data_IF_067163946694
#
_entry.id   IF_067163946694
#
_cell.length_a   1.000
_cell.length_b   1.000
_cell.length_c   1.000
_cell.angle_alpha   90.00
_cell.angle_beta   90.00
_cell.angle_gamma   90.00
#
_symmetry.space_group_name_H-M   'P 1'
#
loop_
_entity.id
_entity.type
_entity.pdbx_description
1 polymer ?
#
# COMPACT_ATOMS: atom_id res chain seq x y z
N UNK A 1 -27.45 -7.65 -16.32
CA UNK A 1 -27.22 -6.15 -16.80
C UNK A 1 -25.74 -5.60 -16.02
N UNK A 2 -25.08 -4.96 -16.92
CA UNK A 2 -23.81 -4.61 -16.59
C UNK A 2 -23.67 -3.46 -15.60
N UNK A 3 -22.88 -3.48 -14.59
CA UNK A 3 -21.62 -2.47 -14.67
C UNK A 3 -20.71 -2.62 -13.92
N UNK A 4 -19.12 -2.77 -14.90
CA UNK A 4 -18.29 -2.80 -14.82
C UNK A 4 -18.35 -1.23 -14.57
N UNK A 5 -17.15 -1.00 -13.60
CA UNK A 5 -16.11 0.59 -13.08
C UNK A 5 -14.76 0.27 -13.74
N UNK A 6 -14.27 0.71 -14.58
CA UNK A 6 -12.81 0.74 -15.07
C UNK A 6 -12.85 2.19 -14.16
N UNK A 7 -11.58 2.32 -13.44
CA UNK A 7 -10.71 3.27 -13.37
C UNK A 7 -9.43 3.24 -13.68
N UNK A 8 -9.72 4.64 -14.88
CA UNK A 8 -8.79 4.78 -15.48
C UNK A 8 -7.46 5.82 -14.57
N UNK A 9 -6.94 5.59 -14.48
CA UNK A 9 -5.29 6.33 -14.18
C UNK A 9 -5.01 7.40 -15.11
N UNK A 10 -5.34 8.51 -14.88
CA UNK A 10 -5.00 10.12 -15.89
C UNK A 10 -3.80 10.34 -15.51
N UNK A 11 -2.38 10.13 -15.74
CA UNK A 11 -1.07 10.85 -15.69
C UNK A 11 -1.01 12.34 -16.20
N UNK A 12 -1.20 13.19 -15.39
CA UNK A 12 -0.88 14.47 -15.66
C UNK A 12 0.50 15.10 -16.11
N UNK A 13 0.70 14.91 -17.14
CA UNK A 13 2.33 15.66 -17.39
C UNK A 13 2.18 17.07 -17.74
N UNK A 14 3.15 17.66 -16.58
CA UNK A 14 3.48 19.37 -17.09
C UNK A 14 4.54 19.59 -17.34
N UNK A 15 4.25 20.13 -19.00
CA UNK A 15 5.19 20.85 -19.52
C UNK A 15 5.52 22.53 -19.45
N UNK A 16 7.02 22.27 -19.26
CA UNK A 16 7.09 23.90 -18.91
C UNK A 16 7.06 24.61 -20.75
N UNK A 17 6.44 26.10 -20.55
CA UNK A 17 6.58 26.59 -21.43
C UNK A 17 8.09 27.50 -21.36
N UNK A 18 8.82 27.86 -22.12
CA UNK A 18 9.81 28.42 -22.38
C UNK A 18 9.02 29.78 -23.43
N UNK A 19 9.15 30.92 -23.31
CA UNK A 19 8.84 32.11 -24.17
C UNK A 19 9.92 32.50 -24.61
N UNK A 20 10.34 32.42 -25.64
CA UNK A 20 11.22 33.63 -26.39
C UNK A 20 10.69 34.36 -27.14
N UNK A 21 10.99 35.96 -26.58
CA UNK A 21 10.46 36.72 -28.05
C UNK A 21 12.11 37.28 -28.16
N UNK A 22 12.21 37.53 -29.45
CA UNK A 22 13.13 37.91 -30.46
C UNK A 22 11.91 39.24 -30.84
N UNK A 23 12.80 40.63 -30.81
CA UNK A 23 12.34 41.26 -31.68
C UNK A 23 13.46 42.58 -32.53
N UNK A 24 13.90 42.21 -33.28
CA UNK A 24 14.21 43.02 -34.52
C UNK A 24 15.03 44.25 -34.47
N UNK A 25 16.28 44.06 -35.23
CA UNK A 25 17.19 45.24 -35.60
C UNK A 25 16.66 46.41 -36.73
N UNK A 26 16.85 47.32 -36.32
CA UNK A 26 16.62 48.77 -37.38
C UNK A 26 18.20 49.76 -36.97
N UNK A 27 19.09 50.53 -37.86
CA UNK A 27 19.96 50.83 -37.75
C UNK A 27 20.28 52.20 -37.59
N UNK A 28 21.11 52.40 -36.45
CA UNK A 28 21.74 54.04 -35.92
C UNK A 28 22.39 54.48 -36.71
N UNK A 29 22.30 55.92 -37.49
CA UNK A 29 23.28 56.71 -37.97
C UNK A 29 24.56 57.05 -37.17
N UNK A 30 25.16 57.26 -37.52
CA UNK A 30 26.31 57.43 -37.01
C UNK A 30 26.95 59.19 -37.32
N UNK A 31 26.32 60.11 -36.77
CA UNK A 31 27.19 61.40 -36.33
C UNK A 31 27.60 62.01 -35.28
N UNK A 32 28.38 62.68 -34.63
CA UNK A 32 28.81 63.69 -33.92
C UNK A 32 28.38 63.06 -31.94
N UNK A 33 29.56 62.92 -31.09
CA UNK A 33 30.38 64.24 -30.70
C UNK A 33 29.81 65.11 -29.86
N UNK A 34 30.01 64.91 -28.04
CA UNK A 34 30.49 65.50 -27.66
C UNK A 34 30.73 65.71 -26.04
N UNK A 35 31.81 65.80 -25.58
CA UNK A 35 32.36 66.32 -24.26
C UNK A 35 32.64 65.25 -23.30
N UNK A 36 33.31 65.41 -22.50
CA UNK A 36 34.15 64.07 -21.58
C UNK A 36 33.56 65.32 -20.32
N UNK A 37 32.98 64.74 -19.27
CA UNK A 37 33.00 64.48 -17.63
C UNK A 37 32.30 63.30 -16.71
N UNK A 38 33.05 62.76 -16.43
CA UNK A 38 33.06 62.19 -14.93
C UNK A 38 31.88 61.56 -14.32
N UNK A 39 32.38 60.04 -13.80
CA UNK A 39 31.74 59.47 -12.57
C UNK A 39 30.63 58.47 -13.23
N UNK A 40 31.02 57.40 -13.34
CA UNK A 40 30.29 55.90 -13.23
C UNK A 40 30.14 55.89 -11.81
N UNK A 41 28.51 56.37 -11.78
CA UNK A 41 27.88 56.45 -10.60
C UNK A 41 26.49 55.10 -11.21
N UNK A 42 26.37 54.05 -12.05
CA UNK A 42 25.52 53.25 -11.86
C UNK A 42 25.35 52.77 -10.93
N UNK A 43 24.03 53.08 -10.31
CA UNK A 43 23.56 52.44 -8.99
C UNK A 43 24.21 50.79 -9.11
N UNK A 44 24.89 50.35 -8.23
CA UNK A 44 24.90 48.67 -8.27
C UNK A 44 23.63 48.06 -8.30
N UNK A 45 23.90 46.91 -9.33
CA UNK A 45 22.32 46.40 -9.61
C UNK A 45 22.50 44.76 -8.62
N UNK A 46 22.29 45.72 -7.75
CA UNK A 46 21.42 44.13 -6.47
C UNK A 46 21.02 42.99 -7.68
N UNK A 47 21.47 42.54 -8.04
CA UNK A 47 21.16 40.90 -8.59
C UNK A 47 20.22 40.03 -7.51
N UNK A 48 19.22 39.54 -7.94
CA UNK A 48 18.44 38.40 -6.77
C UNK A 48 19.17 37.80 -6.55
N UNK A 49 19.39 37.73 -4.81
CA UNK A 49 20.23 36.36 -4.05
C UNK A 49 19.45 35.36 -4.48
N UNK A 50 20.10 34.57 -5.54
CA UNK A 50 19.25 33.06 -5.96
C UNK A 50 19.93 32.30 -4.30
N UNK A 51 19.26 32.14 -3.10
CA UNK A 51 18.79 31.16 -2.20
C UNK A 51 18.57 30.26 -2.93
N UNK A 52 20.04 28.82 -2.40
CA UNK A 52 19.34 27.34 -2.78
C UNK A 52 18.53 27.20 -2.28
N UNK A 53 17.38 26.80 -2.79
CA UNK A 53 16.14 26.22 -2.68
C UNK A 53 16.53 24.87 -2.06
N UNK A 54 16.60 24.77 -0.32
CA UNK A 54 16.86 23.50 0.26
C UNK A 54 15.76 22.61 -0.53
N UNK A 55 16.26 21.43 -0.48
CA UNK A 55 14.91 20.08 -0.79
C UNK A 55 14.03 20.08 -0.05
N UNK A 56 13.22 19.99 0.02
CA UNK A 56 12.01 19.50 1.47
C UNK A 56 12.42 18.00 1.88
N UNK A 57 13.56 17.36 2.55
CA UNK A 57 13.98 15.81 3.01
C UNK A 57 12.28 15.30 4.31
N UNK A 58 11.52 16.30 4.79
CA UNK A 58 10.76 16.13 5.43
C UNK A 58 9.38 14.97 4.64
N UNK A 59 8.93 14.11 5.47
CA UNK A 59 8.45 12.96 4.80
C UNK A 59 7.90 12.23 5.83
N UNK A 60 7.39 11.25 5.17
CA UNK A 60 6.77 9.45 6.16
C UNK A 60 7.19 8.28 5.36
N UNK A 61 7.81 7.47 6.74
CA UNK A 61 7.89 6.48 6.02
C UNK A 61 7.56 5.40 6.72
N UNK A 62 6.88 4.16 5.95
CA UNK A 62 7.17 2.68 6.89
C UNK A 62 7.98 1.70 5.72
N UNK A 63 8.83 1.81 6.93
CA UNK A 63 10.03 0.28 6.68
C UNK A 63 9.50 -1.41 7.48
N UNK A 64 9.52 -2.31 6.37
CA UNK A 64 8.76 -3.75 6.48
C UNK A 64 9.86 -4.14 7.18
N UNK A 65 9.53 -5.39 8.27
CA UNK A 65 10.55 -5.67 9.02
C UNK A 65 10.25 -7.33 9.45
N UNK A 66 9.02 -7.56 9.35
CA UNK A 66 9.11 -9.04 9.28
C UNK A 66 7.06 -9.65 9.27
N UNK A 67 7.37 -10.78 8.85
CA UNK A 67 5.72 -11.15 8.54
C UNK A 67 5.97 -12.74 8.95
N UNK A 68 4.37 -13.30 9.06
CA UNK A 68 4.45 -14.85 9.18
C UNK A 68 2.82 -15.01 8.92
N UNK A 69 2.46 -16.48 8.11
CA UNK A 69 1.31 -16.67 7.78
C UNK A 69 1.43 -17.90 8.48
N UNK A 70 -0.20 -18.01 9.11
CA UNK A 70 -0.33 -18.95 9.54
C UNK A 70 -2.26 -19.50 9.24
N UNK A 71 -2.33 -20.35 9.63
CA UNK A 71 -4.19 -21.37 9.60
C UNK A 71 -4.43 -20.76 11.38
N UNK A 72 -5.49 -20.38 11.30
CA UNK A 72 -6.69 -20.10 12.59
C UNK A 72 -8.12 -21.59 12.51
N UNK A 73 -7.61 -22.65 13.27
CA UNK A 73 -8.66 -23.86 13.20
C UNK A 73 -10.35 -23.17 13.23
N UNK A 74 -11.01 -23.43 13.11
CA UNK A 74 -12.32 -22.81 13.25
C UNK A 74 -13.55 -23.94 13.50
N UNK A 75 -13.26 -25.25 12.63
CA UNK A 75 -13.97 -25.93 12.82
C UNK A 75 -13.13 -27.24 12.51
N UNK A 76 -13.42 -28.69 13.56
CA UNK A 76 -12.94 -29.53 13.60
C UNK A 76 -14.14 -31.03 13.83
N UNK A 77 -14.03 -31.70 12.71
CA UNK A 77 -15.08 -33.02 13.06
C UNK A 77 -14.58 -34.37 12.28
N UNK A 78 -14.81 -35.45 13.43
CA UNK A 78 -14.19 -36.77 12.94
C UNK A 78 -15.08 -37.36 12.01
N UNK A 79 -14.94 -37.55 10.63
CA UNK A 79 -15.84 -38.28 9.50
C UNK A 79 -15.20 -40.06 10.20
N UNK A 80 -16.89 -40.98 9.65
CA UNK A 80 -16.19 -41.76 9.52
C UNK A 80 -16.58 -42.77 8.61
N UNK A 81 -16.27 -43.67 8.00
CA UNK A 81 -16.85 -44.25 6.52
C UNK A 81 -16.98 -45.50 6.73
N UNK A 82 -17.80 -46.41 7.39
CA UNK A 82 -17.70 -48.05 7.37
C UNK A 82 -17.89 -48.71 6.30
N UNK A 83 -18.41 -47.93 5.48
CA UNK A 83 -18.88 -48.73 3.82
C UNK A 83 -17.84 -49.20 2.97
N UNK A 84 -18.40 -49.70 1.97
CA UNK A 84 -17.40 -49.71 0.74
C UNK A 84 -16.89 -49.64 0.12
N UNK A 85 -18.00 -48.20 -0.61
CA UNK A 85 -17.83 -47.11 -1.52
C UNK A 85 -17.58 -45.82 -0.49
N UNK A 86 -17.11 -44.82 -1.58
CA UNK A 86 -17.04 -43.47 -0.64
C UNK A 86 -18.16 -42.74 -0.72
N UNK A 87 -18.01 -41.77 0.45
CA UNK A 87 -18.98 -41.44 1.01
C UNK A 87 -18.57 -39.66 0.58
N UNK A 88 -19.61 -38.83 1.17
CA UNK A 88 -19.28 -37.61 1.15
C UNK A 88 -20.06 -36.34 2.23
N UNK A 89 -19.83 -35.53 3.02
CA UNK A 89 -20.26 -34.80 4.48
C UNK A 89 -20.24 -33.85 4.00
N UNK A 90 -21.45 -33.14 3.97
CA UNK A 90 -21.20 -31.24 4.11
C UNK A 90 -21.65 -30.71 5.28
N UNK A 91 -20.78 -29.38 5.27
CA UNK A 91 -21.09 -28.54 6.70
C UNK A 91 -21.14 -27.03 6.35
N UNK A 92 -22.40 -26.67 7.26
CA UNK A 92 -22.14 -25.13 6.95
C UNK A 92 -21.66 -24.43 8.44
N UNK A 93 -20.27 -23.73 8.01
CA UNK A 93 -18.52 -23.67 8.45
C UNK A 93 -18.92 -21.98 8.49
N UNK A 94 -18.64 -21.80 9.79
CA UNK A 94 -18.71 -20.31 10.34
C UNK A 94 -17.10 -19.99 10.54
N UNK A 95 -16.40 -18.53 9.77
CA UNK A 95 -15.14 -19.06 9.29
C UNK A 95 -15.20 -17.32 9.71
N UNK A 96 -14.31 -16.52 10.76
CA UNK A 96 -13.97 -15.28 10.60
C UNK A 96 -12.86 -14.27 9.97
N UNK A 97 -12.98 -13.81 9.50
CA UNK A 97 -12.56 -12.62 8.36
C UNK A 97 -12.32 -11.17 9.30
N UNK A 98 -11.29 -10.76 9.30
CA UNK A 98 -11.07 -9.86 10.28
C UNK A 98 -9.28 -9.04 9.99
N UNK A 99 -9.56 -7.98 10.17
CA UNK A 99 -8.01 -7.50 10.02
C UNK A 99 -7.96 -6.08 11.02
N UNK A 100 -6.96 -5.80 11.95
CA UNK A 100 -6.72 -4.99 13.20
C UNK A 100 -5.02 -4.74 12.74
N UNK A 101 -4.53 -3.29 13.22
CA UNK A 101 -3.14 -2.94 13.18
C UNK A 101 -3.24 -1.95 14.69
N UNK A 102 -1.75 -1.62 14.94
CA UNK A 102 -1.37 -0.80 15.70
C UNK A 102 -1.01 0.71 15.00
N UNK A 103 -1.59 0.77 13.74
CA UNK A 103 -1.07 2.16 13.16
C UNK A 103 -1.40 3.35 13.03
N UNK A 104 -0.68 4.34 12.86
CA UNK A 104 -1.03 5.41 12.99
C UNK A 104 -2.46 6.17 12.00
N UNK A 105 -2.70 6.10 10.95
CA UNK A 105 -3.08 5.60 9.78
C UNK A 105 -3.71 4.59 9.38
N UNK A 106 -4.62 4.36 7.97
CA UNK A 106 -5.23 3.45 7.30
C UNK A 106 -4.13 3.70 5.80
N UNK A 107 -3.63 4.36 5.28
CA UNK A 107 -2.24 4.34 4.55
C UNK A 107 -1.62 3.30 4.96
N UNK A 108 -0.56 3.57 6.27
CA UNK A 108 -0.10 2.41 6.70
C UNK A 108 -0.05 1.09 6.26
N UNK A 109 -1.43 1.06 7.01
CA UNK A 109 -1.67 -0.61 7.18
C UNK A 109 -1.91 -1.21 5.32
N UNK A 110 -2.48 -0.26 4.66
CA UNK A 110 -2.00 -0.43 3.25
C UNK A 110 -0.92 -0.47 3.06
N UNK A 111 -0.07 0.31 3.38
CA UNK A 111 1.82 -0.06 3.16
C UNK A 111 1.82 -1.22 3.54
N UNK A 112 1.62 -1.67 4.58
CA UNK A 112 1.97 -3.25 5.70
C UNK A 112 1.63 -4.44 4.37
N UNK A 113 0.22 -4.00 3.99
CA UNK A 113 -0.60 -5.13 3.33
C UNK A 113 0.34 -5.25 2.11
N UNK A 114 0.38 -3.56 1.19
CA UNK A 114 1.25 -4.17 0.04
C UNK A 114 2.78 -4.53 -0.04
N UNK A 115 3.40 -4.35 0.71
CA UNK A 115 4.62 -5.10 1.50
C UNK A 115 4.58 -6.58 1.67
N UNK A 116 3.82 -7.18 2.20
CA UNK A 116 3.57 -8.45 2.65
C UNK A 116 2.85 -8.84 1.34
N UNK A 117 2.08 -8.12 0.42
CA UNK A 117 1.98 -8.73 -0.95
C UNK A 117 0.55 -9.67 -0.86
N UNK A 118 -0.09 -9.38 0.44
CA UNK A 118 -1.24 -10.53 0.62
C UNK A 118 -2.71 -9.66 1.36
N UNK A 119 -3.43 -9.29 0.34
CA UNK A 119 -4.97 -8.59 0.57
C UNK A 119 -5.81 -9.06 1.54
N UNK A 120 -6.31 -8.24 2.07
CA UNK A 120 -7.07 -8.27 3.00
C UNK A 120 -8.63 -8.77 2.51
N UNK A 121 -9.32 -9.28 3.50
CA UNK A 121 -10.81 -9.68 3.49
C UNK A 121 -11.68 -8.52 3.46
N UNK A 122 -11.12 -7.77 4.75
CA UNK A 122 -12.23 -6.95 5.25
C UNK A 122 -11.28 -5.54 5.50
N UNK A 123 -11.71 -4.54 5.95
CA UNK A 123 -11.51 -3.05 6.16
C UNK A 123 -10.67 -3.49 7.05
N UNK A 124 -9.90 -2.14 7.84
CA UNK A 124 -9.49 -2.23 8.87
C UNK A 124 -9.76 -2.33 10.01
N UNK A 125 -9.81 -2.57 10.82
CA UNK A 125 -10.96 -2.78 12.69
C UNK A 125 -11.98 -3.71 12.47
N UNK A 126 -12.28 -4.13 11.18
CA UNK A 126 -13.38 -4.76 10.95
C UNK A 126 -13.36 -6.80 11.48
N UNK A 127 -14.25 -6.91 11.78
CA UNK A 127 -14.17 -8.01 12.37
C UNK A 127 -15.84 -8.67 11.68
N UNK A 128 -15.87 -9.62 10.98
CA UNK A 128 -17.42 -10.55 10.62
C UNK A 128 -16.99 -11.51 10.63
N UNK A 129 -18.54 -12.63 10.42
CA UNK A 129 -18.54 -14.15 10.21
C UNK A 129 -19.15 -14.03 9.13
N UNK A 130 -18.04 -14.94 8.18
CA UNK A 130 -18.73 -15.56 7.19
C UNK A 130 -18.76 -17.03 6.79
N UNK A 131 -19.83 -17.56 6.43
CA UNK A 131 -20.42 -19.05 6.64
C UNK A 131 -20.60 -19.51 5.53
N UNK A 132 -19.47 -20.71 5.39
CA UNK A 132 -19.00 -21.39 4.17
C UNK A 132 -19.88 -23.12 4.23
N UNK A 133 -20.67 -23.26 3.00
CA UNK A 133 -20.97 -24.46 2.85
C UNK A 133 -19.38 -25.34 2.29
N UNK A 134 -19.11 -26.24 2.97
CA UNK A 134 -17.78 -27.34 2.88
C UNK A 134 -18.61 -28.12 2.53
N UNK A 135 -18.16 -29.33 1.31
CA UNK A 135 -18.11 -30.97 1.27
C UNK A 135 -16.87 -31.60 0.97
N UNK A 136 -16.89 -32.66 1.72
CA UNK A 136 -15.84 -33.32 1.92
C UNK A 136 -15.66 -34.73 1.83
N UNK A 137 -14.77 -35.34 0.60
CA UNK A 137 -15.86 -36.54 0.19
C UNK A 137 -14.57 -37.68 1.42
N UNK A 138 -14.99 -38.86 1.47
CA UNK A 138 -14.82 -39.58 2.61
C UNK A 138 -14.41 -40.89 1.96
N UNK A 139 -13.15 -41.30 1.86
CA UNK A 139 -13.40 -42.62 1.15
C UNK A 139 -14.08 -44.26 2.18
N UNK A 140 -13.57 -44.99 1.33
CA UNK A 140 -14.55 -46.36 2.13
C UNK A 140 -13.34 -46.64 3.12
N UNK A 141 -14.20 -47.83 4.00
CA UNK A 141 -13.28 -48.05 5.22
C UNK A 141 -12.37 -47.58 5.91
N UNK A 142 -12.74 -45.58 6.10
CA UNK A 142 -11.70 -45.52 6.91
C UNK A 142 -12.21 -43.69 7.55
N UNK A 143 -11.44 -42.91 8.64
CA UNK A 143 -11.87 -42.10 9.47
C UNK A 143 -10.99 -41.20 8.91
N UNK A 144 -11.42 -39.78 8.79
CA UNK A 144 -10.53 -38.51 8.37
C UNK A 144 -10.98 -37.32 9.66
N UNK A 145 -10.10 -36.94 9.87
CA UNK A 145 -10.49 -35.27 10.74
C UNK A 145 -10.18 -34.24 9.61
N UNK A 146 -11.77 -33.92 9.34
CA UNK A 146 -12.30 -32.48 9.15
C UNK A 146 -11.70 -31.52 9.19
N UNK A 147 -11.27 -30.45 8.77
CA UNK A 147 -11.04 -28.91 9.42
C UNK A 147 -11.50 -28.18 8.57
N UNK A 148 -11.47 -26.93 8.91
CA UNK A 148 -11.44 -25.68 8.12
C UNK A 148 -11.46 -24.20 9.29
N UNK A 149 -11.20 -23.03 8.83
CA UNK A 149 -11.12 -22.12 9.14
C UNK A 149 -10.43 -20.95 8.33
N UNK A 150 -10.08 -19.90 8.70
CA UNK A 150 -9.35 -18.86 8.14
C UNK A 150 -7.75 -18.70 8.34
N UNK A 151 -7.32 -18.19 6.75
CA UNK A 151 -5.73 -17.97 6.89
C UNK A 151 -5.65 -16.77 7.51
N UNK A 152 -4.43 -16.32 8.39
CA UNK A 152 -3.91 -15.09 8.47
C UNK A 152 -2.48 -14.71 8.32
N UNK A 153 -2.37 -13.46 8.45
CA UNK A 153 -1.57 -12.95 8.19
C UNK A 153 -0.72 -12.26 9.38
N UNK A 154 0.31 -11.98 10.12
CA UNK A 154 0.75 -10.81 10.87
C UNK A 154 1.99 -10.20 10.60
N UNK A 155 1.88 -9.79 10.59
CA UNK A 155 2.92 -8.56 10.06
C UNK A 155 3.90 -7.17 10.74
N UNK A 156 5.18 -6.63 10.93
CA UNK A 156 5.34 -5.91 12.05
C UNK A 156 6.21 -4.80 10.74
N UNK A 157 6.72 -3.24 11.44
CA UNK A 157 7.31 -2.91 10.48
C UNK A 157 7.43 -1.24 11.65
N UNK A 158 7.96 -0.46 11.20
CA UNK A 158 8.08 0.79 11.81
C UNK A 158 7.67 2.04 11.04
N UNK A 159 7.41 2.79 11.59
CA UNK A 159 6.74 3.90 10.94
C UNK A 159 7.55 5.37 11.17
N UNK A 160 8.16 5.84 10.58
CA UNK A 160 8.94 6.89 10.54
C UNK A 160 8.98 8.14 9.91
N UNK A 161 8.98 9.69 10.81
CA UNK A 161 9.04 10.63 10.30
C UNK A 161 9.92 11.62 10.14
N UNK A 162 10.25 12.12 9.07
CA UNK A 162 11.39 12.41 8.52
C UNK A 162 10.77 13.69 8.73
N UNK A 163 11.77 15.25 9.53
CA UNK A 163 12.00 16.02 8.87
C UNK A 163 13.32 16.64 8.34
N UNK A 164 13.75 17.71 7.51
CA UNK A 164 15.31 17.96 7.21
C UNK A 164 15.57 16.88 6.48
N UNK A 165 16.01 15.86 6.59
CA UNK A 165 16.88 14.44 6.07
C UNK A 165 17.07 13.61 7.68
N UNK A 166 15.86 14.02 8.74
CA UNK A 166 16.41 13.48 10.41
C UNK A 166 14.90 12.69 10.88
N UNK A 167 15.10 11.44 11.24
CA UNK A 167 14.24 10.84 11.87
C UNK A 167 13.89 11.92 13.14
N UNK A 168 12.62 12.37 13.25
CA UNK A 168 12.34 12.84 14.34
C UNK A 168 11.29 12.13 15.47
N UNK A 169 10.64 10.81 14.82
CA UNK A 169 9.32 9.87 15.59
C UNK A 169 10.27 8.55 14.81
N UNK A 170 9.82 7.53 15.14
CA UNK A 170 9.74 5.98 15.01
C UNK A 170 9.28 5.70 15.77
N UNK A 171 8.35 4.63 15.29
CA UNK A 171 7.31 3.74 15.64
C UNK A 171 7.46 2.54 15.35
N UNK A 172 7.35 1.70 16.32
CA UNK A 172 6.83 -0.02 15.92
C UNK A 172 5.29 -0.42 15.83
N UNK A 173 5.37 -1.17 14.86
CA UNK A 173 3.66 -1.18 14.43
C UNK A 173 3.49 -2.44 13.99
N UNK A 174 2.07 -3.02 14.25
CA UNK A 174 1.99 -4.62 13.79
C UNK A 174 0.52 -4.40 12.97
N UNK A 175 0.34 -5.67 12.15
CA UNK A 175 -1.12 -5.53 11.69
C UNK A 175 -1.13 -7.53 11.85
N UNK A 176 -2.42 -7.37 11.95
CA UNK A 176 -3.30 -8.84 11.52
C UNK A 176 -4.14 -8.93 10.98
N UNK A 177 -4.47 -9.37 10.10
CA UNK A 177 -5.58 -10.29 8.76
C UNK A 177 -5.45 -11.40 8.11
N UNK A 178 -7.06 -11.55 8.10
CA UNK A 178 -7.29 -12.61 7.42
C UNK A 178 -7.52 -12.65 5.47
N UNK A 179 -6.74 -13.39 4.87
CA UNK A 179 -6.79 -13.03 3.80
C UNK A 179 -7.65 -14.24 2.90
N UNK A 180 -7.65 -15.41 3.04
CA UNK A 180 -8.45 -16.65 3.13
C UNK A 180 -8.93 -17.80 4.08
N UNK A 181 -10.00 -18.57 3.39
CA UNK A 181 -10.93 -19.57 4.09
C UNK A 181 -9.82 -20.69 3.47
N UNK A 182 -9.66 -21.68 4.76
CA UNK A 182 -9.16 -23.06 4.36
C UNK A 182 -10.06 -24.45 5.05
N UNK A 183 -9.76 -25.50 4.24
CA UNK A 183 -10.15 -26.23 4.68
C UNK A 183 -9.36 -27.69 3.81
N UNK A 184 -9.31 -28.72 4.70
CA UNK A 184 -8.73 -29.88 4.45
C UNK A 184 -9.28 -31.46 5.35
N UNK A 185 -8.34 -32.54 5.20
CA UNK A 185 -9.17 -33.02 5.90
C UNK A 185 -7.67 -34.10 6.07
N UNK A 186 -7.66 -34.92 6.79
CA UNK A 186 -6.62 -35.78 7.58
C UNK A 186 -7.03 -36.88 7.91
N UNK A 187 -6.35 -38.04 7.62
CA UNK A 187 -6.19 -39.13 7.80
C UNK A 187 -5.93 -39.97 9.33
N UNK A 188 -6.83 -40.31 9.61
CA UNK A 188 -7.06 -41.50 11.26
C UNK A 188 -6.40 -42.55 11.70
#
# INVERSE_FOLDING_TARGET
MKKMLLATSMLSLLSLNVVSSASAEEPVDFTNSEDYTEYDNAPPVTLPSIAPRASDMSGYEYVHSSSSRNNQLEFQHLAKNPSSTTDSVSYSVAVTQSSSANVATSATFKSMVAEVGVSTQVELGTSTTKTLSITWSIPAKSNYLLRAGSSWVQASGTEKQWSAGKVISSKTVTGKWTYTSWSDKVKQ
#
